data_IF_719977875866
#
_entry.id   IF_719977875866
#
_cell.length_a   1.000
_cell.length_b   1.000
_cell.length_c   1.000
_cell.angle_alpha   90.00
_cell.angle_beta   90.00
_cell.angle_gamma   90.00
#
_symmetry.space_group_name_H-M   'P 1'
#
loop_
_entity.id
_entity.type
_entity.pdbx_description
1 polymer ?
#
# COMPACT_ATOMS: atom_id res chain seq x y z
N UNK A 1 33.31 10.91 2.23
CA UNK A 1 32.55 9.65 1.48
C UNK A 1 32.35 8.64 2.30
N UNK A 2 32.05 8.89 3.76
CA UNK A 2 31.87 7.83 4.71
C UNK A 2 30.53 7.53 5.84
N UNK A 3 29.94 8.62 5.58
CA UNK A 3 28.17 9.15 6.37
C UNK A 3 27.08 8.14 5.95
N UNK A 4 27.25 7.49 4.89
CA UNK A 4 25.92 6.76 4.64
C UNK A 4 26.32 5.10 5.38
N UNK A 5 27.36 4.70 5.38
CA UNK A 5 27.06 3.82 5.79
C UNK A 5 27.22 3.32 7.81
N UNK A 6 27.13 4.66 8.56
CA UNK A 6 26.97 4.33 9.78
C UNK A 6 25.22 4.67 10.17
N UNK A 7 24.47 4.55 8.99
CA UNK A 7 22.80 4.74 9.10
C UNK A 7 22.40 3.19 9.15
N UNK A 8 23.40 2.25 8.32
CA UNK A 8 22.97 0.84 8.41
C UNK A 8 22.46 0.00 9.85
N UNK A 9 22.88 0.34 10.39
CA UNK A 9 22.73 -0.99 12.25
C UNK A 9 21.04 0.17 12.55
N UNK A 10 20.23 0.58 11.90
CA UNK A 10 19.17 0.98 12.36
C UNK A 10 17.85 0.04 11.20
N UNK A 11 18.59 -0.13 10.20
CA UNK A 11 17.89 -1.23 9.56
C UNK A 11 17.91 -2.66 9.76
N UNK A 12 18.50 -3.30 10.63
CA UNK A 12 18.99 -4.08 11.44
C UNK A 12 18.06 -4.48 12.90
N UNK A 13 17.37 -3.66 12.98
CA UNK A 13 16.65 -3.64 14.32
C UNK A 13 15.24 -3.82 12.88
N UNK A 14 14.94 -4.88 12.37
CA UNK A 14 13.77 -6.04 11.86
C UNK A 14 12.96 -6.18 13.08
N UNK A 15 11.97 -5.32 13.95
CA UNK A 15 11.50 -5.52 14.72
C UNK A 15 10.92 -6.89 14.93
N UNK A 16 11.30 -7.30 15.90
CA UNK A 16 10.65 -8.21 16.84
C UNK A 16 9.18 -7.76 16.95
N UNK A 17 8.75 -7.77 15.98
CA UNK A 17 6.89 -8.01 16.44
C UNK A 17 7.01 -8.96 16.62
N UNK A 18 6.63 -8.94 18.16
CA UNK A 18 5.91 -10.17 18.26
C UNK A 18 4.80 -10.01 17.10
N UNK A 19 4.86 -11.43 16.76
CA UNK A 19 3.18 -11.65 16.00
C UNK A 19 2.90 -12.55 16.73
N UNK A 20 1.93 -11.41 18.13
CA UNK A 20 0.95 -11.35 18.77
C UNK A 20 -0.19 -12.38 17.71
N UNK A 21 -0.10 -14.11 17.94
CA UNK A 21 -1.06 -14.73 17.32
C UNK A 21 -2.54 -14.34 17.64
N UNK A 22 -2.92 -13.48 17.13
CA UNK A 22 -4.50 -12.79 17.52
C UNK A 22 -5.01 -13.84 18.06
N UNK A 23 -4.77 -15.28 16.81
CA UNK A 23 -5.61 -16.41 17.33
C UNK A 23 -5.32 -16.61 18.68
N UNK A 24 -4.53 -16.44 19.96
CA UNK A 24 -4.77 -16.90 21.11
C UNK A 24 -5.85 -16.26 22.36
N UNK A 25 -6.25 -15.35 21.36
CA UNK A 25 -7.95 -14.37 22.13
C UNK A 25 -9.02 -15.01 21.40
N UNK A 26 -9.00 -15.66 20.24
CA UNK A 26 -10.37 -15.90 19.15
C UNK A 26 -10.45 -17.11 18.46
N UNK A 27 -9.27 -18.20 18.76
CA UNK A 27 -9.73 -19.68 18.60
C UNK A 27 -8.52 -19.30 16.95
N UNK A 28 -8.30 -20.98 16.96
CA UNK A 28 -7.86 -21.00 15.35
C UNK A 28 -8.35 -20.59 14.40
N UNK A 29 -8.61 -19.75 13.33
CA UNK A 29 -8.93 -19.77 11.71
C UNK A 29 -9.43 -20.85 11.51
N UNK A 30 -11.08 -21.38 10.81
CA UNK A 30 -11.22 -22.44 10.29
C UNK A 30 -10.82 -22.60 9.04
N UNK A 31 -10.55 -21.64 8.28
CA UNK A 31 -9.68 -21.34 7.42
C UNK A 31 -8.45 -20.30 7.06
N UNK A 32 -7.15 -20.76 7.35
CA UNK A 32 -6.37 -20.32 7.43
C UNK A 32 -6.20 -19.43 6.00
N UNK A 33 -6.12 -17.85 6.03
CA UNK A 33 -5.95 -17.15 5.02
C UNK A 33 -4.37 -17.48 4.47
N UNK A 34 -4.29 -17.79 3.07
CA UNK A 34 -2.52 -17.85 2.43
C UNK A 34 -2.28 -16.40 2.29
N UNK A 35 -0.72 -16.15 2.54
CA UNK A 35 -0.14 -15.17 1.97
C UNK A 35 -0.63 -14.42 0.74
N UNK A 36 -0.85 -15.61 -0.60
CA UNK A 36 -1.11 -14.78 -1.71
C UNK A 36 -3.22 -14.62 -1.51
N UNK A 37 -3.76 -14.94 -0.42
CA UNK A 37 -4.73 -14.00 -0.82
C UNK A 37 -5.04 -13.00 -0.08
N UNK A 38 -4.24 -12.77 1.08
CA UNK A 38 -3.80 -11.38 1.78
C UNK A 38 -3.38 -10.55 0.52
N UNK A 39 -2.39 -10.90 -0.56
CA UNK A 39 -2.23 -9.62 -1.49
C UNK A 39 -3.29 -9.67 -2.61
N UNK A 40 -3.88 -10.44 -2.80
CA UNK A 40 -4.20 -10.39 -3.79
C UNK A 40 -5.98 -9.39 -3.34
N UNK A 41 -6.07 -9.34 -1.98
CA UNK A 41 -6.96 -8.64 -1.19
C UNK A 41 -6.93 -6.93 -0.73
N UNK A 42 -5.96 -6.78 -0.60
CA UNK A 42 -5.08 -5.73 -0.42
C UNK A 42 -4.63 -5.00 -1.60
N UNK A 43 -4.64 -5.80 -2.54
CA UNK A 43 -4.03 -4.94 -3.69
C UNK A 43 -5.82 -4.76 -4.23
N UNK A 44 -6.66 -5.51 -4.47
CA UNK A 44 -7.89 -5.17 -5.02
C UNK A 44 -8.53 -3.71 -3.93
N UNK A 45 -8.54 -3.75 -3.25
CA UNK A 45 -8.78 -2.61 -2.21
C UNK A 45 -7.82 -1.52 -2.68
N UNK A 46 -6.74 -1.78 -2.45
CA UNK A 46 -6.24 -0.53 -3.41
C UNK A 46 -6.21 0.38 -4.38
N UNK A 47 -6.42 -0.55 -5.54
CA UNK A 47 -6.89 -0.30 -7.11
C UNK A 47 -8.22 0.09 -6.32
N UNK A 48 -8.94 -0.17 -5.80
CA UNK A 48 -10.66 0.47 -5.71
C UNK A 48 -10.66 1.75 -5.53
N UNK A 49 -9.67 1.64 -4.25
CA UNK A 49 -9.37 3.16 -3.91
C UNK A 49 -9.00 4.45 -4.45
N UNK A 50 -7.72 3.58 -5.35
CA UNK A 50 -7.34 4.89 -5.95
C UNK A 50 -8.14 4.96 -7.83
N UNK A 51 -8.49 3.71 -8.19
CA UNK A 51 -9.26 4.02 -9.39
C UNK A 51 -9.89 5.87 -9.92
N UNK A 52 -10.88 6.06 -9.01
CA UNK A 52 -11.24 7.13 -9.23
C UNK A 52 -10.65 8.57 -8.89
N UNK A 53 -10.09 8.68 -7.78
CA UNK A 53 -8.95 9.61 -8.21
C UNK A 53 -7.60 9.92 -9.26
N UNK A 54 -7.38 8.51 -9.29
CA UNK A 54 -6.50 8.45 -10.66
C UNK A 54 -7.27 8.92 -11.78
N UNK A 55 -8.95 8.26 -12.12
CA UNK A 55 -9.49 8.99 -13.68
C UNK A 55 -9.69 10.43 -13.48
N UNK A 56 -9.67 11.04 -12.68
CA UNK A 56 -10.42 12.29 -11.99
C UNK A 56 -8.65 13.29 -12.52
N UNK A 57 -7.81 13.08 -11.48
CA UNK A 57 -6.44 13.07 -12.33
C UNK A 57 -5.76 13.26 -13.43
N UNK A 58 -5.89 12.25 -14.37
CA UNK A 58 -5.78 11.94 -15.62
C UNK A 58 -6.87 13.00 -16.22
N UNK A 59 -7.82 13.20 -16.34
CA UNK A 59 -8.84 14.26 -17.28
C UNK A 59 -8.88 15.67 -16.80
N UNK A 60 -7.63 15.93 -15.64
CA UNK A 60 -8.04 17.55 -14.48
C UNK A 60 -7.75 18.19 -16.11
N UNK A 61 -7.11 18.54 -16.97
CA UNK A 61 -6.83 19.32 -18.15
C UNK A 61 -7.94 19.38 -18.76
N UNK A 62 -8.80 18.54 -19.39
CA UNK A 62 -10.11 18.50 -19.86
C UNK A 62 -11.14 19.13 -18.89
N UNK A 63 -11.44 19.25 -17.93
CA UNK A 63 -12.12 19.58 -16.82
C UNK A 63 -11.77 21.41 -16.72
N UNK A 64 -10.27 21.40 -16.91
CA UNK A 64 -9.81 22.89 -16.92
C UNK A 64 -9.53 23.90 -18.23
N UNK A 65 -10.35 22.95 -19.39
CA UNK A 65 -10.20 23.62 -20.20
C UNK A 65 -9.16 24.06 -21.48
N UNK A 66 -7.82 23.69 -20.77
CA UNK A 66 -6.46 23.49 -21.22
C UNK A 66 -5.94 23.04 -21.92
N UNK A 67 -6.86 22.50 -22.64
CA UNK A 67 -6.63 21.37 -23.88
C UNK A 67 -7.01 22.07 -25.26
N UNK A 68 -7.95 23.55 -24.81
CA UNK A 68 -8.90 24.11 -26.28
C UNK A 68 -7.67 25.18 -26.46
N UNK A 69 -7.56 25.56 -28.09
CA UNK A 69 -6.90 26.27 -28.88
C UNK A 69 -7.33 27.50 -28.48
N UNK A 70 -6.91 28.76 -28.08
CA UNK A 70 -7.80 29.87 -27.62
C UNK A 70 -7.99 30.47 -28.78
N UNK A 71 -9.42 30.45 -28.86
CA UNK A 71 -10.25 31.37 -29.69
C UNK A 71 -9.48 32.85 -30.02
#
# INVERSE_FOLDING_TARGET
MFGALKALPSLGRKSLVQTRSFYGYVGRPREPLSIAETWAHSICIGLGILAVPSYILCHIKEYRGLDKPAE
#
